data_IF_142924933030
#
_entry.id   IF_142924933030
#
_cell.length_a   1.000
_cell.length_b   1.000
_cell.length_c   1.000
_cell.angle_alpha   90.00
_cell.angle_beta   90.00
_cell.angle_gamma   90.00
#
_symmetry.space_group_name_H-M   'P 1'
#
loop_
_entity.id
_entity.type
_entity.pdbx_description
1 polymer ?
#
# COMPACT_ATOMS: atom_id res chain seq x y z
N UNK A 1 12.81 -7.20 -3.60
CA UNK A 1 13.50 -5.94 -3.24
C UNK A 1 12.05 -5.34 -2.64
N UNK A 2 12.51 -4.08 -1.64
CA UNK A 2 11.36 -3.69 -1.06
C UNK A 2 11.04 -2.02 -1.55
N UNK A 3 10.08 -1.92 -1.38
CA UNK A 3 10.16 -0.54 -1.80
C UNK A 3 8.78 -0.09 -0.89
N UNK A 4 9.33 0.79 -0.05
CA UNK A 4 8.26 2.09 0.90
C UNK A 4 8.34 3.34 -0.03
N UNK A 5 7.34 3.42 -0.02
CA UNK A 5 6.98 4.95 -0.55
C UNK A 5 5.88 5.92 0.64
N UNK A 6 6.87 7.00 0.74
CA UNK A 6 6.75 7.94 1.81
C UNK A 6 6.02 9.14 1.37
N UNK A 7 4.98 9.47 2.00
CA UNK A 7 4.77 11.27 1.64
C UNK A 7 4.03 12.02 2.77
N UNK A 8 3.91 13.02 2.52
CA UNK A 8 3.46 14.03 3.90
C UNK A 8 2.14 14.60 3.29
N UNK A 9 1.25 14.40 2.31
CA UNK A 9 -0.12 15.26 2.67
C UNK A 9 -0.97 15.41 1.40
N UNK A 10 -0.66 14.55 0.14
CA UNK A 10 -1.93 13.68 -0.71
C UNK A 10 -2.36 12.80 -0.49
N UNK A 11 -3.35 12.32 0.48
CA UNK A 11 -4.19 10.61 0.34
C UNK A 11 -4.40 10.59 -0.99
N UNK A 12 -4.77 11.41 -1.71
CA UNK A 12 -5.28 11.07 -3.20
C UNK A 12 -3.71 10.77 -4.28
N UNK A 13 -2.68 11.81 -3.88
CA UNK A 13 -1.51 11.02 -4.99
C UNK A 13 -0.96 9.37 -4.56
N UNK A 14 -1.50 8.65 -3.38
CA UNK A 14 -0.38 7.89 -3.18
C UNK A 14 -1.65 6.78 -3.63
N UNK A 15 -2.78 7.07 -3.63
CA UNK A 15 -3.49 6.26 -4.52
C UNK A 15 -3.73 5.82 -6.01
N UNK A 16 -3.40 6.91 -6.29
CA UNK A 16 -2.63 7.28 -7.84
C UNK A 16 -1.46 5.84 -8.19
N UNK A 17 -0.66 6.51 -7.47
CA UNK A 17 0.36 5.49 -7.32
C UNK A 17 0.64 3.83 -7.06
N UNK A 18 0.20 3.64 -6.12
CA UNK A 18 -0.25 2.49 -6.07
C UNK A 18 -1.31 1.47 -6.87
N UNK A 19 -2.39 2.70 -7.26
CA UNK A 19 -3.22 2.40 -8.39
C UNK A 19 -2.45 1.88 -9.69
N UNK A 20 -1.37 2.70 -10.30
CA UNK A 20 -0.50 2.51 -11.40
C UNK A 20 0.50 1.28 -11.26
N UNK A 21 0.67 1.24 -9.98
CA UNK A 21 1.56 -0.25 -9.97
C UNK A 21 0.92 -1.12 -9.87
N UNK A 22 -0.12 -1.22 -9.52
CA UNK A 22 -1.38 -2.67 -9.20
C UNK A 22 -1.63 -2.86 -10.84
N UNK A 23 -1.99 -1.88 -11.42
CA UNK A 23 -2.26 -1.83 -12.92
C UNK A 23 -1.45 -2.55 -13.53
N UNK A 24 0.22 -2.03 -13.72
CA UNK A 24 1.30 -2.67 -14.46
C UNK A 24 1.26 -4.12 -14.31
N UNK A 25 1.31 -4.74 -12.55
CA UNK A 25 1.55 -5.85 -12.30
C UNK A 25 0.26 -6.76 -12.60
N UNK A 26 -0.72 -6.19 -12.73
CA UNK A 26 -1.79 -6.84 -12.60
C UNK A 26 -1.59 -7.36 -14.22
N UNK A 27 -1.46 -6.53 -15.59
CA UNK A 27 -0.97 -7.21 -17.11
C UNK A 27 -0.03 -7.95 -16.88
N UNK A 28 1.17 -8.62 -15.82
CA UNK A 28 1.89 -9.44 -15.91
C UNK A 28 1.60 -10.79 -15.22
N UNK A 29 0.55 -10.36 -14.14
CA UNK A 29 -0.17 -11.26 -13.33
C UNK A 29 -1.66 -11.87 -14.72
N UNK A 30 -1.83 -11.25 -15.75
CA UNK A 30 -2.78 -11.94 -16.70
C UNK A 30 -1.83 -12.33 -18.00
N UNK A 31 -0.75 -12.19 -18.02
CA UNK A 31 0.27 -12.87 -18.76
C UNK A 31 0.43 -14.41 -17.79
N UNK A 32 0.55 -14.47 -16.85
CA UNK A 32 1.07 -15.60 -16.20
C UNK A 32 2.27 -15.46 -15.24
N UNK A 33 3.14 -14.02 -15.82
CA UNK A 33 4.76 -14.04 -15.38
C UNK A 33 4.63 -13.57 -13.61
N UNK A 34 3.77 -13.29 -13.23
CA UNK A 34 3.52 -12.83 -11.91
C UNK A 34 2.22 -13.58 -11.05
N UNK A 35 2.73 -13.27 -10.00
CA UNK A 35 1.51 -14.01 -8.90
C UNK A 35 1.63 -11.58 -8.20
N UNK A 36 -0.11 -11.26 -7.82
CA UNK A 36 -0.28 -10.30 -6.73
C UNK A 36 -0.93 -10.39 -6.14
N UNK A 37 -1.02 -9.79 -4.26
CA UNK A 37 -1.87 -9.30 -3.65
C UNK A 37 -1.59 -7.85 -3.31
N UNK A 38 -2.71 -7.63 -3.10
CA UNK A 38 -3.07 -5.61 -2.31
C UNK A 38 -4.53 -5.83 -1.28
N UNK A 39 -3.64 -4.64 -1.13
CA UNK A 39 -4.51 -3.97 0.22
C UNK A 39 -5.06 -2.20 0.37
N UNK A 40 -6.34 -2.05 0.55
CA UNK A 40 -5.98 -0.80 0.78
C UNK A 40 -6.48 -0.56 2.27
N UNK A 41 -5.83 0.16 3.01
CA UNK A 41 -6.48 0.82 4.39
C UNK A 41 -7.35 1.78 3.95
N UNK A 42 -8.41 1.72 4.73
CA UNK A 42 -9.47 2.95 5.25
C UNK A 42 -9.73 3.01 6.28
N UNK A 43 -9.44 4.26 7.40
CA UNK A 43 -9.54 4.23 8.66
C UNK A 43 -11.33 4.27 8.87
N UNK A 44 -12.40 4.14 7.60
CA UNK A 44 -14.00 4.70 7.57
C UNK A 44 -14.36 3.32 7.17
N UNK A 45 -13.78 2.72 6.87
CA UNK A 45 -14.06 1.15 6.69
C UNK A 45 -13.88 -0.02 7.67
N UNK A 46 -14.58 -0.43 8.08
CA UNK A 46 -14.83 -1.31 9.26
C UNK A 46 -13.51 -2.60 9.08
N UNK A 47 -13.68 -3.24 7.70
CA UNK A 47 -13.11 -4.13 7.02
C UNK A 47 -11.83 -3.84 6.29
N UNK A 48 -11.63 -2.36 6.50
CA UNK A 48 -10.33 -2.55 5.74
C UNK A 48 -9.21 -1.69 6.70
N UNK A 49 -9.17 -1.77 7.92
CA UNK A 49 -8.64 -1.16 9.19
C UNK A 49 -7.99 -1.90 9.97
N UNK A 50 -7.79 -3.73 9.97
CA UNK A 50 -7.33 -4.60 10.76
C UNK A 50 -6.25 -5.18 10.13
N UNK A 51 -5.71 -6.08 10.94
CA UNK A 51 -4.57 -7.04 10.18
C UNK A 51 -5.67 -8.45 10.04
N UNK A 52 -6.13 -8.65 10.31
CA UNK A 52 -7.14 -10.03 10.08
C UNK A 52 -7.83 -10.05 8.59
N UNK A 53 -8.58 -8.76 8.30
CA UNK A 53 -8.54 -8.67 7.15
C UNK A 53 -7.95 -8.25 5.85
N UNK A 54 -6.64 -7.41 6.35
CA UNK A 54 -5.08 -7.96 5.23
C UNK A 54 -4.85 -9.47 5.32
N UNK A 55 -4.98 -10.27 6.09
CA UNK A 55 -3.89 -11.56 5.70
C UNK A 55 -5.34 -12.40 4.89
N UNK A 56 -6.81 -12.03 5.46
CA UNK A 56 -7.74 -12.76 4.41
C UNK A 56 -7.97 -12.55 3.28
N UNK A 57 -7.40 -11.57 2.90
CA UNK A 57 -7.29 -10.47 1.38
C UNK A 57 -6.58 -11.44 0.36
N UNK A 58 -5.03 -10.99 1.14
CA UNK A 58 -3.81 -11.82 0.24
C UNK A 58 -4.25 -13.26 0.23
N UNK A 59 -4.22 -13.93 1.45
CA UNK A 59 -4.68 -15.43 0.86
C UNK A 59 -5.49 -15.49 0.06
N UNK A 60 -7.11 -15.20 0.07
CA UNK A 60 -7.75 -15.43 -1.18
C UNK A 60 -7.23 -14.92 -2.75
N UNK A 61 -6.48 -13.38 -2.51
CA UNK A 61 -6.29 -13.24 -4.05
C UNK A 61 -4.96 -14.33 -4.38
N UNK A 62 -4.28 -14.71 -3.48
CA UNK A 62 -2.74 -15.49 -4.04
C UNK A 62 -3.53 -17.27 -4.04
N UNK A 63 -4.67 -17.47 -3.45
CA UNK A 63 -5.39 -19.03 -3.94
C UNK A 63 -6.24 -18.99 -5.38
N UNK A 64 -6.18 -17.75 -5.58
CA UNK A 64 -7.08 -17.20 -7.13
C UNK A 64 -6.28 -17.44 -8.01
N UNK A 65 -5.02 -17.68 -7.93
CA UNK A 65 -4.24 -17.45 -8.91
C UNK A 65 -3.04 -18.74 -9.22
N UNK A 66 -3.14 -19.59 -7.87
CA UNK A 66 -2.03 -20.83 -7.80
C UNK A 66 -3.04 -21.51 -7.16
N UNK A 67 -3.02 -22.79 -8.11
CA UNK A 67 -3.18 -24.27 -7.97
C UNK A 67 -2.85 -24.89 -6.34
N UNK A 68 -1.62 -24.66 -6.26
CA UNK A 68 -0.47 -24.87 -5.07
C UNK A 68 -1.33 -23.94 -3.89
N UNK A 69 -1.32 -22.37 -4.06
CA UNK A 69 -2.37 -21.45 -3.12
C UNK A 69 -3.86 -22.26 -2.65
N UNK A 70 -4.44 -22.91 -3.77
CA UNK A 70 -6.09 -22.86 -3.17
C UNK A 70 -5.39 -23.87 -2.53
N UNK A 71 -4.73 -25.54 -2.88
CA UNK A 71 -4.83 -26.44 -1.97
C UNK A 71 -4.27 -25.93 -0.52
N UNK A 72 -3.22 -25.29 -0.06
CA UNK A 72 -2.98 -24.77 1.22
C UNK A 72 -3.80 -24.09 1.63
N UNK A 73 -4.96 -23.44 1.20
CA UNK A 73 -6.19 -22.46 1.92
C UNK A 73 -6.61 -23.23 2.02
N UNK A 74 -7.30 -24.70 1.53
CA UNK A 74 -8.21 -25.83 1.50
C UNK A 74 -7.97 -26.53 2.61
N UNK A 75 -6.70 -26.98 2.39
CA UNK A 75 -6.41 -27.38 3.56
C UNK A 75 -6.17 -26.88 5.17
N UNK A 76 -5.91 -24.94 5.03
CA UNK A 76 -6.11 -24.70 6.74
C UNK A 76 -7.75 -24.50 6.65
N UNK A 77 -8.85 -24.44 5.73
CA UNK A 77 -10.17 -24.43 5.90
C UNK A 77 -11.00 -25.86 6.51
N UNK A 78 -10.08 -27.31 5.64
CA UNK A 78 -10.40 -28.40 6.67
C UNK A 78 -10.06 -28.54 7.80
N UNK A 79 -8.65 -28.23 8.47
CA UNK A 79 -8.77 -28.26 9.63
C UNK A 79 -8.93 -27.53 10.54
N UNK A 80 -9.82 -26.42 9.84
CA UNK A 80 -10.78 -25.46 11.26
C UNK A 80 -12.53 -26.53 11.16
N UNK A 81 -12.40 -27.37 10.55
CA UNK A 81 -13.74 -27.91 10.45
C UNK A 81 -14.57 -27.52 10.00
N UNK A 82 -14.23 -27.62 8.23
CA UNK A 82 -14.95 -26.72 7.54
C UNK A 82 -15.61 -25.62 7.55
N UNK A 83 -14.78 -24.25 8.29
CA UNK A 83 -15.01 -23.01 8.32
C UNK A 83 -16.52 -23.44 9.53
N UNK A 84 -16.09 -24.16 10.29
CA UNK A 84 -17.39 -24.06 11.75
C UNK A 84 -16.46 -23.49 12.92
N UNK A 85 -15.12 -23.38 12.92
CA UNK A 85 -13.96 -23.01 13.70
C UNK A 85 -13.29 -21.50 13.41
N UNK A 86 -13.31 -20.74 13.81
CA UNK A 86 -12.51 -19.38 12.97
C UNK A 86 -10.85 -19.76 13.43
N UNK A 87 -10.06 -19.76 11.75
CA UNK A 87 -8.94 -19.53 12.29
C UNK A 87 -8.12 -18.83 12.87
N UNK A 88 -7.59 -19.15 13.99
CA UNK A 88 -6.54 -17.92 14.32
C UNK A 88 -5.64 -17.08 13.80
N UNK A 89 -5.22 -15.77 14.06
CA UNK A 89 -4.61 -14.53 12.89
C UNK A 89 -3.13 -15.56 12.87
N UNK A 90 -2.33 -16.07 13.82
CA UNK A 90 -1.62 -17.33 13.77
C UNK A 90 -1.77 -18.15 12.70
N UNK A 91 -2.40 -18.73 12.40
CA UNK A 91 -2.30 -19.88 11.32
C UNK A 91 -2.95 -19.19 10.12
N UNK A 92 -3.58 -17.65 9.78
CA UNK A 92 -3.53 -16.93 8.85
C UNK A 92 -2.08 -16.84 8.33
N UNK A 93 -1.45 -16.25 9.34
CA UNK A 93 -0.23 -15.82 8.83
C UNK A 93 0.74 -17.01 8.35
N UNK A 94 0.71 -18.12 9.16
CA UNK A 94 1.49 -19.25 8.64
C UNK A 94 0.99 -20.01 7.36
N UNK A 95 -0.33 -19.74 6.98
CA UNK A 95 -0.65 -20.45 5.47
C UNK A 95 -0.25 -19.35 4.60
N UNK A 96 -0.36 -17.82 4.87
CA UNK A 96 0.49 -17.23 3.95
C UNK A 96 2.27 -16.97 3.64
N UNK A 97 2.69 -17.67 5.09
CA UNK A 97 4.08 -17.25 4.79
C UNK A 97 4.29 -19.21 3.66
N UNK A 98 3.56 -20.18 4.13
CA UNK A 98 3.69 -21.21 3.01
C UNK A 98 3.58 -21.34 1.72
N UNK A 99 1.79 -20.30 1.48
CA UNK A 99 1.66 -20.01 -0.11
C UNK A 99 3.14 -19.09 -0.90
N UNK A 100 3.67 -18.14 -0.16
CA UNK A 100 4.50 -17.17 -0.34
C UNK A 100 6.09 -17.80 -0.51
N UNK A 101 6.32 -19.48 -0.04
CA UNK A 101 7.05 -20.17 -0.07
C UNK A 101 7.12 -20.96 -0.89
N UNK A 102 5.63 -21.36 -1.79
CA UNK A 102 5.61 -22.94 -2.73
C UNK A 102 5.70 -21.87 -4.25
N UNK A 103 5.09 -20.27 -3.75
CA UNK A 103 5.14 -19.77 -5.29
C UNK A 103 6.22 -19.42 -5.86
N UNK A 104 7.72 -20.48 -5.28
CA UNK A 104 9.03 -20.23 -5.66
C UNK A 104 9.88 -19.64 -7.02
N UNK A 105 9.30 -19.72 -8.75
CA UNK A 105 9.39 -19.47 -9.60
C UNK A 105 8.82 -17.97 -10.18
N UNK A 106 7.71 -17.21 -9.58
CA UNK A 106 7.36 -16.67 -10.14
C UNK A 106 7.57 -15.28 -9.38
N UNK A 107 7.84 -13.85 -9.67
CA UNK A 107 7.78 -12.65 -8.87
C UNK A 107 6.42 -12.72 -8.58
N UNK A 108 6.38 -12.29 -6.88
CA UNK A 108 4.96 -11.81 -5.93
C UNK A 108 4.97 -10.70 -5.67
N UNK A 109 4.36 -9.64 -5.60
CA UNK A 109 4.06 -8.62 -5.40
C UNK A 109 3.19 -8.32 -4.57
N UNK A 110 3.34 -7.80 -3.11
CA UNK A 110 2.34 -7.62 -2.35
C UNK A 110 2.26 -5.99 -2.21
N UNK A 111 1.09 -5.63 -2.40
CA UNK A 111 0.85 -4.02 -2.12
C UNK A 111 -0.13 -3.62 -0.90
N UNK A 112 0.78 -3.03 0.17
CA UNK A 112 0.06 -2.28 0.72
C UNK A 112 -0.22 -0.93 0.97
N UNK A 113 -1.41 -0.15 0.30
CA UNK A 113 -1.65 1.23 0.83
C UNK A 113 -2.38 1.71 1.73
N UNK A 114 -1.74 3.05 1.93
CA UNK A 114 -2.14 3.72 2.99
C UNK A 114 -2.26 2.88 4.19
N UNK A 115 -0.86 2.84 5.00
CA UNK A 115 -0.77 1.83 5.87
C UNK A 115 -1.28 2.66 7.37
N UNK A 116 -0.52 3.62 6.84
CA UNK A 116 -0.87 5.33 8.32
C UNK A 116 -2.60 5.23 8.68
N UNK A 117 -3.01 4.57 7.80
CA UNK A 117 -5.14 4.84 7.94
C UNK A 117 -5.16 3.51 8.64
N UNK A 118 -4.16 2.53 8.80
CA UNK A 118 -4.19 1.14 10.25
C UNK A 118 -4.13 2.18 11.19
N UNK A 119 -5.33 1.93 12.34
CA UNK A 119 -5.30 1.92 13.76
C UNK A 119 -4.05 1.78 14.63
N UNK A 120 -3.71 2.76 15.55
CA UNK A 120 -2.45 2.17 16.07
C UNK A 120 -2.81 2.25 17.32
N UNK A 121 -4.07 3.06 18.00
CA UNK A 121 -4.16 3.18 19.54
C UNK A 121 -5.34 2.31 19.48
N UNK A 122 -6.13 1.15 18.93
CA UNK A 122 -6.99 -0.05 19.11
C UNK A 122 -6.27 -0.97 19.94
N UNK A 123 -5.93 -1.56 21.13
CA UNK A 123 -5.72 -2.94 21.79
C UNK A 123 -4.13 -2.80 21.65
N UNK A 124 -3.83 -3.59 22.73
CA UNK A 124 -2.60 -4.21 22.60
C UNK A 124 -2.02 -5.53 22.42
N UNK A 125 -1.40 -5.92 21.11
CA UNK A 125 -1.10 -4.97 19.98
C UNK A 125 -2.24 -4.27 19.27
N UNK A 126 -1.73 -3.24 18.72
CA UNK A 126 -2.45 -1.94 17.97
C UNK A 126 -2.42 -3.38 16.41
N UNK A 127 -3.78 -3.28 15.55
CA UNK A 127 -3.64 -3.84 14.60
C UNK A 127 -2.83 -2.85 13.66
N UNK A 128 -2.45 -1.95 13.76
CA UNK A 128 -1.03 -1.53 12.88
C UNK A 128 -0.02 -1.92 13.34
N UNK A 129 0.46 -2.29 14.67
CA UNK A 129 1.75 -2.87 15.28
C UNK A 129 1.82 -4.26 14.26
N UNK A 130 0.55 -5.30 14.68
CA UNK A 130 0.22 -6.42 13.84
C UNK A 130 0.72 -6.40 12.25
N UNK A 131 0.52 -5.21 11.65
CA UNK A 131 0.82 -5.32 9.91
C UNK A 131 2.67 -5.29 10.43
N UNK A 132 2.95 -4.35 11.02
CA UNK A 132 4.16 -3.92 11.04
C UNK A 132 5.06 -5.29 11.55
N UNK A 133 4.98 -6.07 12.34
CA UNK A 133 4.92 -7.09 12.33
C UNK A 133 4.97 -8.35 11.39
N UNK A 134 3.84 -8.29 10.97
CA UNK A 134 3.89 -9.51 9.62
C UNK A 134 4.84 -9.04 8.53
N UNK A 135 4.94 -7.43 8.26
CA UNK A 135 5.99 -7.24 7.39
C UNK A 135 7.07 -7.90 7.97
N UNK A 136 7.51 -7.51 8.88
CA UNK A 136 9.10 -7.52 8.82
C UNK A 136 8.90 -8.99 9.17
N UNK A 137 8.06 -10.10 9.48
CA UNK A 137 8.24 -11.83 9.03
C UNK A 137 8.32 -12.13 7.49
N UNK A 138 7.68 -11.00 7.40
CA UNK A 138 7.33 -11.41 5.09
C UNK A 138 9.47 -11.62 4.76
N UNK A 139 9.33 -9.84 4.93
CA UNK A 139 11.43 -9.61 5.16
C UNK A 139 11.93 -10.37 5.86
N UNK A 140 12.14 -11.21 6.91
CA UNK A 140 12.83 -12.35 7.42
C UNK A 140 13.00 -13.83 6.58
N UNK A 141 12.01 -14.27 5.84
CA UNK A 141 11.95 -15.39 5.51
C UNK A 141 12.85 -15.04 3.98
N UNK A 142 13.57 -14.02 3.47
CA UNK A 142 14.74 -13.30 2.55
C UNK A 142 14.48 -14.51 1.59
N UNK A 143 13.03 -14.56 0.96
CA UNK A 143 12.90 -14.95 -0.56
C UNK A 143 12.96 -14.18 -1.45
N UNK A 144 13.62 -14.64 -2.67
CA UNK A 144 14.04 -13.87 -3.96
C UNK A 144 13.33 -13.23 -4.46
N UNK A 145 12.20 -14.19 -4.78
CA UNK A 145 10.93 -13.68 -5.76
C UNK A 145 9.99 -12.98 -4.76
N UNK A 146 9.82 -13.07 -3.50
CA UNK A 146 8.87 -11.81 -2.95
C UNK A 146 9.17 -9.87 -2.78
N UNK A 147 8.67 -9.29 -3.60
CA UNK A 147 8.39 -7.82 -3.27
C UNK A 147 7.08 -7.30 -2.43
N UNK A 148 7.29 -6.42 -1.55
CA UNK A 148 6.54 -5.97 -1.17
C UNK A 148 6.95 -4.21 -1.01
N UNK A 149 5.22 -3.72 -1.66
CA UNK A 149 5.04 -2.18 -1.46
C UNK A 149 4.29 -1.82 -0.60
N UNK A 150 4.95 -0.76 0.42
CA UNK A 150 4.31 -0.19 1.36
C UNK A 150 4.42 0.93 1.07
N UNK A 151 2.94 1.55 1.09
CA UNK A 151 2.80 3.37 1.40
C UNK A 151 2.07 3.62 2.41
N UNK A 152 2.74 5.30 2.57
CA UNK A 152 2.17 5.45 4.23
C UNK A 152 2.44 6.69 3.88
N UNK A 153 1.72 7.87 4.81
CA UNK A 153 2.61 8.84 5.32
C UNK A 153 3.80 8.70 6.10
N UNK A 154 4.92 9.98 6.47
CA UNK A 154 5.67 9.35 7.52
C UNK A 154 5.51 9.11 9.01
N UNK A 155 4.76 8.53 9.51
CA UNK A 155 4.67 8.17 10.74
C UNK A 155 5.80 7.82 11.70
N UNK A 156 6.11 8.20 13.07
CA UNK A 156 7.36 7.41 13.63
C UNK A 156 7.64 6.39 13.51
N UNK A 157 6.05 5.43 13.92
CA UNK A 157 6.42 4.31 14.16
C UNK A 157 6.43 3.24 13.33
N UNK A 158 5.95 3.92 12.20
CA UNK A 158 6.04 3.26 10.61
C UNK A 158 7.07 3.47 10.27
N UNK A 159 7.77 3.96 9.98
CA UNK A 159 9.54 4.77 10.23
C UNK A 159 10.33 3.96 10.47
N UNK A 160 10.36 4.02 12.05
CA UNK A 160 11.08 3.20 12.66
C UNK A 160 11.22 2.01 12.51
N UNK A 161 10.18 1.12 12.22
CA UNK A 161 9.89 -0.54 11.76
C UNK A 161 10.69 -0.12 10.28
N UNK A 162 10.23 -0.23 9.28
CA UNK A 162 10.53 -0.12 7.73
C UNK A 162 11.25 0.46 7.53
N UNK A 163 12.27 1.24 7.88
CA UNK A 163 13.51 2.15 7.22
C UNK A 163 14.57 0.97 7.42
N UNK A 164 14.88 0.55 8.72
CA UNK A 164 15.71 -0.31 8.72
C UNK A 164 15.80 -1.88 7.70
N UNK A 165 14.72 -1.84 7.30
CA UNK A 165 14.14 -3.20 6.58
C UNK A 165 14.14 -2.51 4.64
N UNK A 166 13.96 -1.64 5.01
CA UNK A 166 13.73 -0.91 3.14
C UNK A 166 15.11 -0.80 2.78
N UNK A 167 15.15 -1.33 1.28
CA UNK A 167 15.57 -1.27 0.02
C UNK A 167 15.83 -0.25 -1.03
N UNK A 168 14.77 0.30 -1.06
CA UNK A 168 14.08 1.19 -1.73
C UNK A 168 13.42 1.99 -1.22
N UNK A 169 13.48 3.47 -0.65
CA UNK A 169 12.74 4.36 -0.56
C UNK A 169 12.65 5.41 -1.39
N UNK A 170 11.44 6.14 -1.44
CA UNK A 170 10.68 6.85 -2.39
C UNK A 170 9.92 7.61 -2.12
N UNK A 171 10.85 8.98 -1.77
CA UNK A 171 9.61 10.02 -0.78
C UNK A 171 9.19 10.90 -2.24
N UNK A 172 7.94 11.24 -1.91
CA UNK A 172 7.64 12.00 -3.02
C UNK A 172 7.99 13.37 -2.85
N UNK A 173 8.06 14.01 -1.24
CA UNK A 173 8.46 15.35 -1.44
C UNK A 173 9.97 15.80 -1.91
N UNK A 174 10.99 14.79 -1.60
CA UNK A 174 12.10 15.08 -2.46
C UNK A 174 12.43 15.30 -4.03
N UNK A 175 11.34 14.79 -4.34
CA UNK A 175 11.46 14.58 -6.36
C UNK A 175 10.95 16.65 -6.55
N UNK A 176 12.33 16.53 -7.18
CA UNK A 176 12.90 18.27 -7.96
C UNK A 176 11.40 18.25 -8.60
N UNK A 177 10.80 17.80 -9.55
CA UNK A 177 9.40 17.54 -10.28
C UNK A 177 8.52 18.14 -10.04
N UNK A 178 7.77 17.32 -8.94
CA UNK A 178 7.01 17.85 -7.75
C UNK A 178 6.12 19.46 -7.89
N UNK A 179 7.15 20.48 -7.63
CA UNK A 179 7.03 21.61 -7.56
C UNK A 179 6.78 21.96 -9.00
N UNK A 180 7.25 21.71 -10.18
CA UNK A 180 6.69 21.87 -11.44
C UNK A 180 5.31 21.53 -11.47
N UNK A 181 5.04 20.23 -11.03
CA UNK A 181 3.39 19.70 -11.57
C UNK A 181 2.48 20.09 -10.61
N UNK A 182 2.83 20.67 -9.15
CA UNK A 182 1.84 21.70 -8.40
C UNK A 182 1.81 22.84 -8.70
N UNK A 183 2.87 23.73 -9.34
CA UNK A 183 2.71 24.98 -9.91
C UNK A 183 2.16 24.54 -11.66
N UNK A 184 2.15 23.71 -12.20
CA UNK A 184 1.36 23.85 -13.68
C UNK A 184 -0.16 22.90 -13.19
N UNK A 185 -0.41 22.04 -12.58
CA UNK A 185 -1.41 21.99 -12.12
C UNK A 185 -2.71 23.18 -11.61
N UNK A 186 -1.67 24.17 -10.53
CA UNK A 186 -2.50 25.10 -9.82
C UNK A 186 -2.83 25.91 -11.09
N UNK A 187 -1.79 26.61 -12.11
CA UNK A 187 -2.12 27.20 -12.97
C UNK A 187 -2.90 27.09 -14.22
N UNK A 188 -3.15 25.51 -14.42
CA UNK A 188 -3.83 25.04 -15.28
C UNK A 188 -5.17 25.90 -14.69
N UNK A 189 -5.72 25.35 -13.47
CA UNK A 189 -6.75 25.18 -13.24
C UNK A 189 -6.91 26.39 -12.74
N UNK A 190 -5.98 27.55 -11.97
CA UNK A 190 -6.70 29.29 -12.21
C UNK A 190 -6.96 29.95 -13.40
N UNK A 191 -6.53 29.60 -14.42
CA UNK A 191 -6.49 29.62 -15.92
C UNK A 191 -7.49 29.45 -17.05
N UNK A 192 -8.25 27.90 -16.27
CA UNK A 192 -9.42 27.38 -17.21
C UNK A 192 -10.54 27.57 -16.27
N UNK A 193 -10.55 27.96 -14.62
CA UNK A 193 -11.43 28.31 -14.34
C UNK A 193 -12.41 29.19 -14.63
N UNK A 194 -13.89 29.48 -15.27
CA UNK A 194 -14.53 30.38 -15.68
C UNK A 194 -14.94 31.16 -14.29
N UNK A 195 -14.82 31.48 -13.24
CA UNK A 195 -14.99 32.41 -11.90
C UNK A 195 -13.72 33.04 -12.03
N UNK A 196 -12.53 32.70 -12.38
CA UNK A 196 -11.15 33.28 -12.01
C UNK A 196 -10.94 33.48 -12.99
N UNK A 197 -11.29 33.29 -14.31
CA UNK A 197 -10.96 34.24 -15.47
C UNK A 197 -11.60 35.84 -15.33
N UNK A 198 -12.24 36.30 -14.88
CA UNK A 198 -12.69 37.66 -14.39
C UNK A 198 -11.45 38.34 -13.53
N UNK A 199 -10.77 37.80 -12.35
CA UNK A 199 -9.72 38.10 -12.32
C UNK A 199 -8.36 38.79 -12.68
N UNK A 200 -7.99 39.33 -12.05
CA UNK A 200 -7.23 40.85 -12.58
C UNK A 200 -5.68 39.33 -12.51
N UNK A 201 -5.17 39.41 -13.46
CA UNK A 201 -3.48 38.78 -14.10
C UNK A 201 -2.54 38.81 -12.58
N UNK A 202 -2.82 40.07 -11.90
CA UNK A 202 -1.83 40.01 -10.55
C UNK A 202 -2.27 38.93 -9.66
N UNK A 203 -3.29 38.85 -9.19
CA UNK A 203 -4.13 38.32 -8.51
C UNK A 203 -4.17 36.79 -8.82
N UNK A 204 -4.35 36.21 -10.17
CA UNK A 204 -3.91 34.86 -10.69
C UNK A 204 -2.41 34.39 -10.00
N UNK A 205 -1.36 35.26 -10.80
CA UNK A 205 -0.34 35.14 -10.16
C UNK A 205 -0.04 34.68 -8.75
N UNK A 206 -0.47 35.49 -7.87
CA UNK A 206 -0.27 35.67 -6.70
C UNK A 206 -1.01 34.64 -6.19
N UNK A 207 -2.43 33.77 -6.57
CA UNK A 207 -2.84 33.12 -6.12
C UNK A 207 -2.14 31.65 -6.24
N UNK A 208 -1.47 31.78 -7.35
CA UNK A 208 -0.54 30.30 -7.97
C UNK A 208 0.86 30.20 -7.27
N UNK A 209 1.24 31.25 -7.25
CA UNK A 209 2.48 31.47 -6.44
C UNK A 209 2.12 31.18 -5.03
N UNK A 210 1.06 31.80 -4.24
CA UNK A 210 1.15 31.36 -2.88
C UNK A 210 0.51 30.21 -3.00
N UNK A 211 -0.17 29.29 -3.49
CA UNK A 211 -0.55 28.13 -3.12
C UNK A 211 0.20 26.94 -3.26
N UNK A 212 1.63 27.67 -4.75
CA UNK A 212 2.67 26.73 -5.08
C UNK A 212 3.57 26.26 -3.89
N UNK A 213 3.87 28.01 -3.52
CA UNK A 213 4.92 27.59 -2.46
C UNK A 213 4.40 27.14 -0.57
N UNK A 214 2.56 27.29 -0.41
CA UNK A 214 2.27 26.32 0.71
C UNK A 214 2.05 25.23 0.27
N UNK A 215 1.96 24.44 -0.67
CA UNK A 215 1.87 22.96 -1.12
C UNK A 215 3.13 22.50 -0.40
N UNK A 216 3.76 23.09 -0.38
CA UNK A 216 5.81 22.47 0.16
C UNK A 216 5.58 22.16 1.14
N UNK A 217 4.16 22.38 2.12
CA UNK A 217 4.50 21.96 3.36
C UNK A 217 3.09 21.16 4.23
N UNK A 218 2.46 21.38 3.07
CA UNK A 218 0.98 20.75 3.42
C UNK A 218 0.64 19.07 3.02
#
# INVERSE_FOLDING_TARGET
MWLVVSHSLLSGLTTLISSAIIEEITARCDEGLASMGYFYFDFRDKDKKNHRNLLLSLLLQLSAQSNICCDILSCLHSAHRDGTATASDGALTKCLKEMLSFTSQRPIYLVMDALDECPYNSGLPSPREQVLELVKDLVDLHLPNLHICVTSRPEADIRATLEPLTCLRVSLHEQSGQKGDIVDYVSNVVYSDANMQRWREEDKKLVVKTLSEKADGM
#
